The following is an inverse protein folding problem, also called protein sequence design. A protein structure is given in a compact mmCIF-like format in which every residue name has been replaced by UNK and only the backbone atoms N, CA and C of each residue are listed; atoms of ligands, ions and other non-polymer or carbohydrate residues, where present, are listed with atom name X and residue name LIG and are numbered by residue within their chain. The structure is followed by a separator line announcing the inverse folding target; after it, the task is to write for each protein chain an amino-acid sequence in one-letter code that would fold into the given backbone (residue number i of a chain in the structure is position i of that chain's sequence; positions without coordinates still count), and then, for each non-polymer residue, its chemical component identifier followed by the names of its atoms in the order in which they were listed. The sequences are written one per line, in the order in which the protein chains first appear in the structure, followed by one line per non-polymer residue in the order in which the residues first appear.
data_IF_132977952626
#
_entry.id   IF_132977952626
#
_cell.length_a   1.000
_cell.length_b   1.000
_cell.length_c   1.000
_cell.angle_alpha   90.00
_cell.angle_beta   90.00
_cell.angle_gamma   90.00
#
_symmetry.space_group_name_H-M   'P 1'
#
loop_
_entity.id
_entity.type
_entity.pdbx_description
1 polymer ?
#
# COMPACT_ATOMS: atom_id res chain seq x y z
N UNK A 1 -2.64 -5.91 12.90
CA UNK A 1 -1.84 -6.28 14.32
C UNK A 1 -0.57 -7.46 14.04
N UNK A 2 -0.34 -7.71 12.78
CA UNK A 2 0.37 -8.50 13.06
C UNK A 2 1.57 -8.19 12.44
N UNK A 3 2.30 -6.98 12.52
CA UNK A 3 3.39 -6.06 12.18
C UNK A 3 4.24 -6.10 13.63
N UNK A 4 5.36 -7.27 13.84
CA UNK A 4 6.47 -6.91 15.18
C UNK A 4 6.64 -5.55 15.91
N UNK A 5 6.29 -4.34 14.89
CA UNK A 5 6.36 -3.21 15.45
C UNK A 5 5.13 -2.60 15.87
N UNK A 6 3.92 -2.85 15.73
CA UNK A 6 2.55 -2.30 16.12
C UNK A 6 2.69 -2.22 17.62
N UNK A 7 3.08 -3.08 18.75
CA UNK A 7 3.16 -2.96 19.64
C UNK A 7 4.35 -1.40 20.11
N UNK A 8 5.44 -1.91 19.49
CA UNK A 8 6.09 -0.71 20.06
C UNK A 8 5.83 0.80 19.74
N UNK A 9 5.43 1.16 18.28
CA UNK A 9 4.15 2.47 17.75
C UNK A 9 3.31 3.10 18.83
N UNK A 10 2.62 1.45 19.11
CA UNK A 10 1.41 2.35 20.27
C UNK A 10 1.83 2.37 21.68
N UNK A 11 2.61 2.00 22.02
CA UNK A 11 3.95 1.94 23.58
C UNK A 11 4.50 3.42 23.62
N UNK A 12 4.75 3.89 22.12
CA UNK A 12 5.67 5.33 21.61
C UNK A 12 4.30 6.49 21.91
N UNK A 13 3.31 6.15 21.31
CA UNK A 13 2.23 6.84 20.87
C UNK A 13 1.56 7.32 22.36
N UNK A 14 0.94 5.94 23.08
CA UNK A 14 0.55 5.96 24.30
C UNK A 14 1.65 7.17 25.21
N UNK A 15 2.62 7.38 25.18
CA UNK A 15 3.52 8.13 25.84
C UNK A 15 3.06 10.10 25.51
N UNK A 16 2.63 10.47 24.19
CA UNK A 16 1.87 11.64 24.02
C UNK A 16 0.01 11.55 23.98
N UNK A 17 -0.20 10.62 24.19
CA UNK A 17 -1.67 10.78 24.52
C UNK A 17 -2.10 9.27 25.11
N UNK A 18 -2.90 9.73 26.37
CA UNK A 18 -2.33 8.07 27.45
C UNK A 18 -3.98 7.57 27.22
N UNK A 19 -5.42 7.98 25.74
CA UNK A 19 -5.99 7.68 25.56
C UNK A 19 -5.78 7.10 24.14
N UNK A 20 -4.71 7.06 23.80
CA UNK A 20 -4.18 6.49 22.30
C UNK A 20 -4.28 4.94 22.35
N UNK A 21 -5.42 4.48 21.78
CA UNK A 21 -5.49 3.05 21.88
C UNK A 21 -5.16 2.48 20.67
N UNK A 22 -5.31 1.03 21.08
CA UNK A 22 -5.01 0.03 19.67
C UNK A 22 -6.42 0.48 18.49
N UNK A 23 -7.53 0.98 18.54
CA UNK A 23 -8.02 1.81 17.79
C UNK A 23 -8.73 2.85 17.39
N UNK A 24 -7.83 3.96 17.54
CA UNK A 24 -7.80 5.43 17.29
C UNK A 24 -6.24 4.74 16.18
N UNK A 25 -5.50 4.27 16.53
CA UNK A 25 -4.17 3.95 16.24
C UNK A 25 -4.71 3.00 14.39
N UNK A 26 -5.30 2.34 14.70
CA UNK A 26 -6.04 2.05 13.75
C UNK A 26 -6.78 2.69 12.91
N UNK A 27 -7.20 4.19 12.90
CA UNK A 27 -7.89 4.56 12.78
C UNK A 27 -7.56 5.67 11.82
N UNK A 28 -6.81 5.90 12.45
CA UNK A 28 -6.17 7.09 11.95
C UNK A 28 -4.80 6.40 10.69
N UNK A 29 -4.32 5.25 11.03
CA UNK A 29 -3.52 4.66 10.00
C UNK A 29 -4.03 4.13 8.18
N UNK A 30 -5.75 4.02 9.06
CA UNK A 30 -6.89 3.62 8.16
C UNK A 30 -7.47 4.45 6.70
N UNK A 31 -7.20 6.19 7.10
CA UNK A 31 -7.32 6.71 5.94
C UNK A 31 -6.02 7.22 4.56
N UNK A 32 -4.49 6.99 5.55
CA UNK A 32 -3.30 6.77 5.00
C UNK A 32 -3.39 5.57 3.92
N UNK A 33 -3.71 4.19 4.37
CA UNK A 33 -3.59 3.05 3.70
C UNK A 33 -4.62 2.90 2.71
N UNK A 34 -5.93 4.04 2.72
CA UNK A 34 -7.00 3.81 1.56
C UNK A 34 -6.06 4.65 0.43
N UNK A 35 -5.74 5.65 0.95
CA UNK A 35 -5.17 7.00 0.08
C UNK A 35 -3.83 6.51 -1.04
N UNK A 36 -2.93 5.74 -0.07
CA UNK A 36 -1.88 5.01 -0.38
C UNK A 36 -2.38 3.85 -1.27
N UNK A 37 -3.42 3.21 -0.77
CA UNK A 37 -3.69 2.09 -1.89
C UNK A 37 -4.16 2.51 -2.95
N UNK A 38 -5.25 3.44 -2.77
CA UNK A 38 -5.83 4.06 -4.40
C UNK A 38 -4.53 4.60 -5.71
N UNK A 39 -3.61 5.63 -4.91
CA UNK A 39 -2.58 5.98 -5.51
C UNK A 39 -1.89 5.03 -6.22
N UNK A 40 -1.66 3.70 -5.50
CA UNK A 40 -0.73 2.87 -5.84
C UNK A 40 -1.16 2.00 -7.14
N UNK A 41 -2.14 2.01 -7.14
CA UNK A 41 -3.63 1.10 -8.19
C UNK A 41 -3.34 2.13 -9.09
N UNK A 42 -3.71 3.66 -9.11
CA UNK A 42 -3.33 4.46 -10.11
C UNK A 42 -2.55 4.69 -10.38
N UNK A 43 -1.52 4.60 -9.79
CA UNK A 43 0.28 4.84 -10.43
C UNK A 43 0.39 3.38 -11.27
N UNK A 44 0.02 2.34 -10.80
CA UNK A 44 0.10 1.15 -11.52
C UNK A 44 -0.38 0.79 -13.05
N UNK A 45 -1.60 1.70 -12.93
CA UNK A 45 -2.26 1.69 -13.99
C UNK A 45 -2.03 2.74 -15.19
N UNK A 46 -1.49 4.21 -15.13
CA UNK A 46 -1.15 4.87 -15.39
C UNK A 46 0.32 4.65 -15.85
N UNK A 47 0.96 3.53 -15.75
CA UNK A 47 2.09 3.76 -15.77
C UNK A 47 2.21 2.20 -16.56
N UNK A 48 1.45 1.24 -16.30
CA UNK A 48 1.68 -0.14 -17.35
C UNK A 48 0.61 0.51 -18.56
N UNK A 49 -0.66 0.78 -18.53
CA UNK A 49 -1.32 1.11 -19.71
C UNK A 49 -0.98 2.29 -19.98
N UNK A 50 -1.15 3.50 -19.52
CA UNK A 50 -1.25 4.77 -19.91
C UNK A 50 0.00 5.21 -20.87
N UNK A 51 1.54 4.67 -19.99
CA UNK A 51 2.64 5.25 -20.42
C UNK A 51 3.15 4.09 -21.44
N UNK A 52 2.58 2.28 -21.14
CA UNK A 52 2.95 1.21 -22.00
C UNK A 52 4.29 0.48 -21.28
N UNK A 53 4.70 0.86 -20.19
CA UNK A 53 6.15 0.44 -19.69
C UNK A 53 6.09 -0.89 -18.97
N UNK A 54 7.02 -1.50 -19.32
CA UNK A 54 6.70 -3.03 -18.84
C UNK A 54 7.09 -3.03 -16.81
N UNK A 55 6.30 -3.56 -16.23
CA UNK A 55 6.44 -3.87 -14.76
C UNK A 55 7.78 -3.88 -14.45
N UNK A 56 8.54 -4.49 -15.47
CA UNK A 56 10.00 -4.86 -14.94
C UNK A 56 10.61 -5.21 -16.30
N UNK A 57 12.15 -5.22 -16.02
CA UNK A 57 12.83 -5.61 -17.63
C UNK A 57 12.22 -7.04 -17.61
N UNK A 58 11.76 -7.41 -19.24
CA UNK A 58 11.62 -8.31 -19.58
C UNK A 58 10.42 -9.16 -19.07
N UNK A 59 9.41 -8.47 -18.89
CA UNK A 59 8.00 -8.67 -18.34
C UNK A 59 7.08 -8.51 -19.43
N UNK A 60 6.70 -9.15 -20.62
CA UNK A 60 6.17 -8.51 -21.57
C UNK A 60 4.43 -8.33 -20.84
N UNK A 61 3.99 -7.44 -21.29
CA UNK A 61 2.39 -6.85 -20.29
C UNK A 61 1.23 -7.64 -20.85
N UNK A 62 1.36 -7.98 -22.10
CA UNK A 62 0.87 -8.86 -23.22
C UNK A 62 1.05 -10.28 -23.84
N UNK A 63 0.42 -11.15 -23.61
CA UNK A 63 0.93 -13.00 -23.60
C UNK A 63 0.21 -12.94 -25.18
N UNK A 64 1.30 -13.19 -26.19
CA UNK A 64 0.98 -13.60 -27.25
C UNK A 64 0.66 -15.19 -27.44
N UNK A 65 -0.22 -15.59 -27.78
CA UNK A 65 -0.31 -17.28 -27.66
C UNK A 65 -0.42 -18.13 -28.81
N UNK A 66 0.17 -18.91 -28.93
CA UNK A 66 1.23 -19.80 -29.61
C UNK A 66 0.50 -20.21 -30.81
N UNK A 67 0.21 -19.18 -32.16
CA UNK A 67 -0.60 -19.73 -33.25
C UNK A 67 -1.56 -18.57 -34.02
N UNK A 68 -1.00 -17.47 -33.73
CA UNK A 68 -0.76 -16.29 -35.05
C UNK A 68 0.01 -15.65 -35.70
#
# INVERSE_FOLDING_TARGET
PMMSYFGLILAWATRYDKNFGIGTLIATMLPYSIFFFIFWVMLFFLWVFGLGMPVGPGSPTFYTPPGG
#
